data_IF_497201314604
#
_entry.id   IF_497201314604
#
_cell.length_a   1.000
_cell.length_b   1.000
_cell.length_c   1.000
_cell.angle_alpha   90.00
_cell.angle_beta   90.00
_cell.angle_gamma   90.00
#
_symmetry.space_group_name_H-M   'P 1'
#
loop_
_entity.id
_entity.type
_entity.pdbx_description
1 polymer ?
#
# COMPACT_ATOMS: atom_id res chain seq x y z
N UNK A 1 -12.74 -29.64 -5.47
CA UNK A 1 -13.26 -28.68 -4.56
C UNK A 1 -12.72 -27.46 -4.75
N UNK A 2 -13.19 -26.40 -5.47
CA UNK A 2 -12.80 -25.37 -5.21
C UNK A 2 -12.75 -24.29 -4.17
N UNK A 3 -11.35 -24.48 -3.39
CA UNK A 3 -11.38 -23.55 -1.92
C UNK A 3 -10.80 -22.43 -2.52
N UNK A 4 -12.17 -21.23 -3.32
CA UNK A 4 -11.87 -19.69 -3.40
C UNK A 4 -10.97 -19.52 -1.51
N UNK A 5 -9.41 -19.58 -2.05
CA UNK A 5 -8.95 -18.76 -1.02
C UNK A 5 -8.92 -17.65 0.00
N UNK A 6 -9.99 -17.56 0.74
CA UNK A 6 -10.74 -15.71 0.85
C UNK A 6 -9.29 -15.83 1.81
N UNK A 7 -8.81 -14.17 1.24
CA UNK A 7 -7.69 -13.16 1.60
C UNK A 7 -7.65 -12.99 2.85
N UNK A 8 -6.50 -13.65 3.72
CA UNK A 8 -6.56 -13.72 5.07
C UNK A 8 -7.06 -12.24 5.16
N UNK A 9 -7.45 -12.16 6.98
CA UNK A 9 -7.96 -10.45 7.73
C UNK A 9 -6.33 -10.17 7.10
N UNK A 10 -6.73 -8.70 6.77
CA UNK A 10 -5.39 -7.93 6.80
C UNK A 10 -4.83 -7.74 8.22
N UNK A 11 -3.75 -8.23 8.74
CA UNK A 11 -3.01 -8.50 10.43
C UNK A 11 -3.09 -6.80 10.72
N UNK A 12 -3.22 -6.60 11.78
CA UNK A 12 -2.75 -5.03 12.34
C UNK A 12 -1.25 -5.46 12.69
N UNK A 13 -0.66 -3.66 12.38
CA UNK A 13 0.79 -4.23 13.15
C UNK A 13 1.12 -3.69 14.11
N UNK A 14 1.90 -4.16 14.83
CA UNK A 14 2.85 -3.48 16.05
C UNK A 14 4.10 -2.71 15.55
N UNK A 15 4.09 -1.34 15.19
CA UNK A 15 5.16 -0.80 14.42
C UNK A 15 6.38 -0.57 15.34
N UNK A 16 7.36 -0.88 14.75
CA UNK A 16 9.18 -0.53 15.16
C UNK A 16 9.71 0.14 14.19
N UNK A 17 9.82 1.43 14.38
CA UNK A 17 10.56 2.10 13.93
C UNK A 17 12.34 2.34 13.65
N UNK A 18 12.84 1.63 12.75
CA UNK A 18 14.56 1.81 12.50
C UNK A 18 14.56 3.22 12.29
N UNK A 19 15.53 3.94 12.61
CA UNK A 19 15.74 5.32 12.38
C UNK A 19 16.83 5.22 11.04
N UNK A 20 16.60 6.44 10.44
CA UNK A 20 17.17 6.51 9.08
C UNK A 20 18.98 6.35 9.22
N UNK A 21 19.49 6.57 10.36
CA UNK A 21 21.08 6.71 10.87
C UNK A 21 21.69 5.46 10.72
N UNK A 22 20.73 4.86 10.68
CA UNK A 22 21.14 2.78 10.70
C UNK A 22 21.32 2.28 9.20
N UNK A 23 20.77 2.69 7.88
CA UNK A 23 21.02 2.36 6.92
C UNK A 23 22.16 2.85 6.48
N UNK A 24 22.31 2.70 4.88
CA UNK A 24 23.72 3.05 4.10
C UNK A 24 23.62 4.33 3.75
N UNK A 25 24.64 5.10 3.82
CA UNK A 25 24.56 6.59 3.34
C UNK A 25 24.23 6.96 2.15
N UNK A 26 23.21 7.77 2.29
CA UNK A 26 22.83 8.18 0.33
C UNK A 26 21.59 8.08 -0.44
N UNK A 27 20.70 6.95 1.08
CA UNK A 27 19.41 7.21 0.22
C UNK A 27 18.89 8.13 0.42
N UNK A 28 17.67 8.37 -1.38
CA UNK A 28 17.37 9.92 -1.44
C UNK A 28 15.76 10.35 -1.07
N UNK A 29 15.83 9.28 -0.17
CA UNK A 29 14.04 9.45 0.20
C UNK A 29 14.10 9.64 1.90
N UNK A 30 15.86 9.44 2.39
CA UNK A 30 16.04 9.77 4.19
C UNK A 30 16.81 11.01 3.95
N UNK A 31 16.56 11.69 5.11
CA UNK A 31 17.64 12.62 5.46
C UNK A 31 19.12 11.94 5.68
N UNK A 32 20.23 12.63 5.29
CA UNK A 32 21.48 11.95 4.94
C UNK A 32 22.17 11.88 5.88
N UNK A 33 22.88 10.29 7.03
CA UNK A 33 23.65 10.20 8.03
C UNK A 33 24.30 11.36 8.17
N UNK A 34 24.39 12.49 8.78
CA UNK A 34 25.40 13.46 8.77
C UNK A 34 26.47 13.59 10.14
N UNK A 35 27.69 12.81 9.84
CA UNK A 35 28.39 12.80 10.42
C UNK A 35 29.19 13.43 11.21
N UNK A 36 28.44 15.24 11.03
CA UNK A 36 28.70 16.40 11.49
C UNK A 36 28.45 16.72 13.24
N UNK A 37 29.17 17.19 14.15
CA UNK A 37 28.84 17.00 16.14
C UNK A 37 27.67 18.33 16.08
N UNK A 38 28.03 19.26 15.28
CA UNK A 38 27.30 20.78 15.73
C UNK A 38 26.07 20.85 14.94
N UNK A 39 25.74 19.92 14.25
CA UNK A 39 24.14 20.21 13.69
C UNK A 39 23.60 18.68 13.79
N UNK A 40 23.40 18.55 15.02
CA UNK A 40 22.06 17.16 15.42
C UNK A 40 20.88 17.44 15.54
N UNK A 41 20.41 17.94 13.67
CA UNK A 41 19.24 18.35 13.41
C UNK A 41 18.33 16.76 13.43
N UNK A 42 17.71 16.77 15.00
CA UNK A 42 16.02 15.95 15.32
C UNK A 42 15.71 15.04 14.67
N UNK A 43 16.11 14.21 13.10
CA UNK A 43 15.86 13.50 12.56
C UNK A 43 16.46 11.77 12.87
N UNK A 44 17.90 12.09 13.63
CA UNK A 44 18.44 10.99 13.67
C UNK A 44 18.18 10.04 15.31
N UNK A 45 17.10 9.37 15.19
CA UNK A 45 16.34 8.75 16.47
C UNK A 45 17.57 7.85 16.48
N UNK A 46 17.00 7.14 18.06
CA UNK A 46 18.20 5.99 18.57
C UNK A 46 17.55 4.70 17.68
N UNK A 47 18.82 3.96 17.82
CA UNK A 47 18.38 2.39 17.07
C UNK A 47 17.73 1.93 18.36
N UNK A 48 16.46 1.21 17.92
CA UNK A 48 15.48 0.65 18.78
C UNK A 48 15.95 -0.68 19.50
N UNK A 49 15.90 -0.98 20.71
CA UNK A 49 16.23 -2.03 21.52
C UNK A 49 15.11 -3.13 21.75
N UNK A 50 15.15 -4.08 22.08
CA UNK A 50 13.99 -5.02 22.32
C UNK A 50 12.75 -4.73 23.15
N UNK A 51 13.20 -3.61 23.80
CA UNK A 51 11.94 -3.38 24.98
C UNK A 51 11.04 -2.19 24.32
N UNK A 52 11.53 -1.77 23.03
CA UNK A 52 11.08 -1.22 22.07
C UNK A 52 9.76 -1.99 20.95
N UNK A 53 10.52 -3.49 20.94
CA UNK A 53 9.30 -3.89 20.36
C UNK A 53 8.07 -4.47 21.31
N UNK A 54 8.30 -4.94 22.62
CA UNK A 54 7.67 -5.73 23.31
C UNK A 54 6.83 -3.92 23.74
N UNK A 55 6.88 -2.79 23.83
CA UNK A 55 6.26 -1.65 24.03
C UNK A 55 5.42 -1.34 22.82
N UNK A 56 5.77 -1.78 21.85
CA UNK A 56 5.00 -1.92 20.48
C UNK A 56 3.99 -2.82 20.56
N UNK A 57 4.13 -4.34 20.86
CA UNK A 57 3.30 -5.06 21.27
C UNK A 57 2.32 -4.44 22.13
N UNK A 58 2.42 -4.44 23.38
CA UNK A 58 1.79 -3.85 24.19
C UNK A 58 0.87 -2.71 23.73
N UNK A 59 1.16 -1.74 23.31
CA UNK A 59 0.71 -0.50 22.59
C UNK A 59 -0.37 -1.06 21.86
N UNK A 60 -0.23 -1.84 20.62
CA UNK A 60 -1.64 -2.46 20.13
C UNK A 60 -2.27 -3.36 20.63
N UNK A 61 -2.08 -4.59 21.56
CA UNK A 61 -2.95 -4.70 22.34
C UNK A 61 -3.80 -4.29 22.56
N UNK A 62 -3.61 -3.49 23.99
CA UNK A 62 -4.26 -2.23 24.90
C UNK A 62 -5.10 -1.77 23.86
N UNK A 63 -5.15 -1.20 22.54
CA UNK A 63 -6.26 -0.67 21.42
C UNK A 63 -6.94 -1.76 21.31
N UNK A 64 -6.49 -3.12 21.23
CA UNK A 64 -6.87 -3.92 20.17
C UNK A 64 -8.08 -4.98 21.35
N UNK A 65 -7.60 -4.50 22.80
CA UNK A 65 -8.85 -5.21 23.68
C UNK A 65 -9.74 -4.12 24.20
N UNK A 66 -9.85 -3.17 23.38
CA UNK A 66 -11.14 -2.50 23.68
C UNK A 66 -11.67 -2.54 22.78
N UNK A 67 -11.36 -3.50 21.16
CA UNK A 67 -12.40 -3.93 20.11
C UNK A 67 -12.24 -5.49 20.02
N UNK A 68 -13.41 -5.49 19.61
CA UNK A 68 -14.21 -6.88 19.67
C UNK A 68 -13.14 -7.12 18.41
N UNK A 69 -12.04 -7.37 18.11
CA UNK A 69 -11.47 -7.24 16.87
C UNK A 69 -10.15 -8.71 16.49
N UNK A 70 -10.70 -9.37 16.59
CA UNK A 70 -9.66 -10.71 16.44
C UNK A 70 -8.43 -11.21 15.60
N UNK A 71 -8.28 -9.73 14.64
CA UNK A 71 -7.62 -10.02 13.54
C UNK A 71 -6.20 -10.17 14.01
N UNK A 72 -5.24 -11.37 13.28
CA UNK A 72 -3.47 -11.20 13.31
C UNK A 72 -2.64 -9.98 13.94
N UNK A 73 -2.17 -10.11 14.67
CA UNK A 73 -1.13 -9.44 15.17
C UNK A 73 0.30 -9.74 14.49
N UNK A 74 1.02 -8.36 13.59
CA UNK A 74 2.56 -8.62 13.32
C UNK A 74 3.26 -7.82 14.13
N UNK A 75 4.30 -7.90 14.60
CA UNK A 75 5.62 -6.81 14.51
C UNK A 75 6.08 -6.41 13.17
N UNK A 76 6.23 -5.45 12.84
CA UNK A 76 6.51 -4.79 11.77
C UNK A 76 7.64 -3.64 11.77
N UNK A 77 8.66 -3.81 11.16
CA UNK A 77 10.03 -3.37 11.40
C UNK A 77 9.76 -2.25 9.78
N UNK A 78 10.15 -0.91 10.21
CA UNK A 78 10.03 0.16 9.23
C UNK A 78 10.43 1.48 9.44
N UNK A 79 10.47 2.42 8.27
CA UNK A 79 11.27 3.31 8.09
C UNK A 79 13.39 3.08 7.65
N UNK A 80 13.60 1.71 7.87
CA UNK A 80 14.73 1.59 7.34
C UNK A 80 14.73 0.01 7.00
N UNK A 81 16.35 -0.57 6.84
CA UNK A 81 16.03 -1.75 6.64
C UNK A 81 16.90 -2.43 7.62
N UNK A 82 16.28 -3.44 8.37
CA UNK A 82 16.73 -4.03 9.21
C UNK A 82 18.04 -5.07 9.33
N UNK A 83 18.41 -5.24 7.97
CA UNK A 83 19.29 -6.30 7.64
C UNK A 83 20.54 -5.25 7.79
N UNK A 84 20.49 -3.81 7.30
CA UNK A 84 21.96 -3.56 7.37
C UNK A 84 22.26 -2.75 8.48
N UNK A 85 21.60 -3.02 9.65
CA UNK A 85 21.95 -2.59 10.81
C UNK A 85 23.09 -3.82 11.36
N UNK A 86 23.61 -3.68 12.40
CA UNK A 86 24.98 -4.16 12.91
C UNK A 86 24.29 -5.73 13.57
N UNK A 87 25.02 -6.84 14.22
CA UNK A 87 24.78 -7.84 13.52
C UNK A 87 24.57 -8.16 15.11
N UNK A 88 24.68 -6.99 16.79
CA UNK A 88 24.43 -7.29 17.57
C UNK A 88 22.63 -6.54 17.53
N UNK A 89 22.75 -5.12 17.56
CA UNK A 89 21.54 -4.70 17.45
C UNK A 89 20.00 -5.15 16.62
N UNK A 90 20.44 -5.76 15.59
CA UNK A 90 19.78 -6.73 14.62
C UNK A 90 19.39 -8.16 14.95
N UNK A 91 20.06 -8.56 15.66
CA UNK A 91 19.97 -10.64 16.40
C UNK A 91 19.15 -10.00 17.48
N UNK A 92 19.23 -9.13 18.45
CA UNK A 92 18.43 -8.42 19.47
C UNK A 92 17.17 -8.00 19.00
N UNK A 93 16.97 -7.60 18.25
CA UNK A 93 15.46 -6.87 17.66
C UNK A 93 14.81 -8.06 16.97
N UNK A 94 14.95 -8.98 16.13
CA UNK A 94 14.55 -10.14 15.63
C UNK A 94 14.36 -11.00 16.71
N UNK A 95 15.29 -11.28 17.51
CA UNK A 95 14.85 -12.16 19.01
C UNK A 95 13.59 -12.02 19.47
N UNK A 96 13.54 -10.66 20.01
CA UNK A 96 12.43 -9.69 20.56
C UNK A 96 11.10 -10.24 19.88
N UNK A 97 11.30 -9.32 18.79
CA UNK A 97 9.70 -10.26 17.71
C UNK A 97 9.58 -11.61 17.94
N UNK A 98 10.87 -12.56 17.66
CA UNK A 98 10.52 -13.74 17.91
C UNK A 98 9.91 -14.48 19.03
N UNK A 99 10.57 -14.05 20.17
CA UNK A 99 9.53 -14.29 21.45
C UNK A 99 8.60 -13.64 21.62
N UNK A 100 8.00 -12.25 21.56
CA UNK A 100 6.76 -12.23 20.99
C UNK A 100 5.75 -13.09 20.64
N UNK A 101 5.69 -13.52 19.14
CA UNK A 101 5.50 -14.67 18.12
C UNK A 101 5.29 -16.21 19.29
N UNK A 102 6.46 -16.54 19.83
CA UNK A 102 6.49 -18.04 20.83
C UNK A 102 5.45 -17.82 22.17
N UNK A 103 5.42 -16.37 22.31
CA UNK A 103 4.34 -15.82 23.37
C UNK A 103 3.00 -16.14 23.07
N UNK A 104 2.59 -16.01 22.01
CA UNK A 104 1.38 -15.92 21.12
C UNK A 104 0.61 -14.45 20.73
N UNK A 105 1.79 -13.63 21.31
CA UNK A 105 1.15 -12.27 21.35
C UNK A 105 1.26 -11.35 19.79
N UNK A 106 2.08 -12.24 19.32
CA UNK A 106 2.06 -11.63 17.53
C UNK A 106 1.93 -13.02 16.95
N UNK A 107 1.44 -13.17 15.75
CA UNK A 107 1.53 -14.26 14.75
C UNK A 107 2.12 -14.40 13.68
N UNK A 108 3.04 -13.26 13.67
CA UNK A 108 4.18 -13.13 12.57
C UNK A 108 5.21 -12.12 12.50
N UNK A 109 5.74 -11.98 12.18
CA UNK A 109 7.03 -10.55 11.60
C UNK A 109 7.10 -10.24 10.77
N UNK A 110 6.79 -9.03 10.07
CA UNK A 110 7.17 -7.76 8.74
C UNK A 110 8.44 -7.59 8.90
N UNK A 111 8.84 -7.39 7.88
CA UNK A 111 10.44 -6.59 7.41
C UNK A 111 10.42 -6.19 5.98
N UNK A 112 10.52 -4.63 6.09
CA UNK A 112 11.20 -3.84 5.26
C UNK A 112 12.71 -4.03 4.78
N UNK A 113 12.81 -4.31 3.72
CA UNK A 113 14.08 -4.59 3.42
C UNK A 113 14.55 -4.19 2.03
N UNK A 114 15.56 -3.68 1.65
CA UNK A 114 16.13 -3.07 0.12
C UNK A 114 16.26 -4.69 -0.36
N UNK A 115 16.07 -4.45 -1.91
CA UNK A 115 16.38 -5.76 -2.82
C UNK A 115 18.26 -6.40 -2.46
N UNK A 116 19.08 -5.51 -2.49
CA UNK A 116 20.44 -6.00 -2.04
C UNK A 116 20.31 -6.97 -0.81
N UNK A 117 19.88 -6.55 0.39
CA UNK A 117 19.32 -6.93 1.74
C UNK A 117 18.20 -8.27 1.60
N UNK A 118 17.68 -8.29 0.83
CA UNK A 118 16.90 -9.58 0.42
C UNK A 118 17.40 -10.74 -0.13
N UNK A 119 18.32 -10.13 -0.99
CA UNK A 119 19.09 -11.13 -1.89
C UNK A 119 20.62 -11.87 -1.25
N UNK A 120 21.10 -11.27 0.40
CA UNK A 120 22.08 -12.12 0.99
C UNK A 120 21.49 -12.14 2.42
N UNK A 121 19.84 -12.33 2.89
CA UNK A 121 19.26 -13.04 3.72
C UNK A 121 19.56 -13.99 3.61
N UNK A 122 19.09 -14.60 5.15
CA UNK A 122 18.88 -15.97 5.28
C UNK A 122 17.58 -16.40 5.32
N UNK A 123 16.85 -16.38 3.98
CA UNK A 123 15.02 -16.34 3.89
C UNK A 123 14.56 -17.65 4.94
N UNK A 124 15.72 -18.86 4.39
CA UNK A 124 14.97 -19.72 5.11
C UNK A 124 14.95 -19.93 7.05
N UNK A 125 15.74 -19.42 7.50
CA UNK A 125 16.04 -18.63 8.99
C UNK A 125 14.85 -17.60 9.31
N UNK A 126 14.69 -16.83 8.44
CA UNK A 126 13.36 -16.15 8.87
C UNK A 126 12.38 -16.37 9.37
N UNK A 127 12.20 -17.72 7.73
CA UNK A 127 10.99 -18.74 7.92
C UNK A 127 10.82 -19.21 9.10
N UNK A 128 11.98 -19.49 9.84
CA UNK A 128 11.99 -20.68 11.18
C UNK A 128 12.09 -19.48 12.15
N UNK A 129 12.11 -18.57 12.27
CA UNK A 129 11.53 -17.60 13.12
C UNK A 129 10.58 -16.60 12.96
N UNK A 130 9.89 -17.11 12.19
CA UNK A 130 7.94 -16.76 12.44
C UNK A 130 8.02 -15.63 11.39
N UNK A 131 9.03 -15.35 10.36
CA UNK A 131 8.92 -13.81 9.80
C UNK A 131 8.24 -14.48 8.35
N UNK A 132 6.82 -13.77 8.49
CA UNK A 132 5.64 -13.82 7.81
C UNK A 132 5.47 -12.93 6.32
N UNK A 133 6.23 -12.38 6.13
CA UNK A 133 5.87 -10.99 5.08
C UNK A 133 7.25 -10.26 5.29
N UNK A 134 7.73 -9.74 3.86
CA UNK A 134 8.77 -8.63 3.60
C UNK A 134 8.35 -8.61 2.38
N UNK A 135 8.49 -6.84 2.91
CA UNK A 135 8.15 -5.56 1.98
C UNK A 135 9.55 -5.54 1.26
N UNK A 136 9.10 -5.71 0.07
CA UNK A 136 10.86 -5.37 -0.66
C UNK A 136 10.75 -3.49 -1.24
N UNK A 137 11.49 -2.86 -0.52
CA UNK A 137 11.56 -1.53 -1.22
C UNK A 137 12.57 -1.78 -2.82
N UNK A 138 11.12 -1.50 -3.76
CA UNK A 138 11.61 -1.65 -5.03
C UNK A 138 11.62 -0.61 -5.90
N UNK A 139 10.70 0.63 -5.07
CA UNK A 139 10.44 2.00 -5.19
C UNK A 139 9.61 1.81 -7.16
N UNK A 140 10.68 1.52 -8.29
CA UNK A 140 10.31 1.12 -9.44
C UNK A 140 11.62 0.22 -10.23
N UNK A 141 10.75 -0.66 -11.34
CA UNK A 141 11.56 -1.15 -12.32
C UNK A 141 12.48 -0.38 -13.57
N UNK A 142 12.13 0.79 -13.76
CA UNK A 142 13.25 1.40 -14.59
C UNK A 142 14.43 1.71 -14.42
N UNK A 143 15.32 1.72 -15.08
CA UNK A 143 17.30 1.68 -14.86
C UNK A 143 17.31 3.32 -15.13
N UNK A 144 16.40 4.35 -15.30
CA UNK A 144 17.34 5.43 -15.74
C UNK A 144 16.33 6.27 -14.19
N UNK A 145 14.97 5.93 -13.96
CA UNK A 145 14.81 6.82 -12.47
C UNK A 145 15.52 6.31 -11.41
N UNK A 146 16.23 5.14 -11.18
CA UNK A 146 16.86 4.55 -9.90
C UNK A 146 18.34 5.22 -10.54
N UNK A 147 18.67 5.47 -11.63
CA UNK A 147 20.44 5.68 -11.85
C UNK A 147 20.53 7.36 -11.37
N UNK A 148 18.81 8.37 -11.75
CA UNK A 148 18.78 9.87 -10.94
C UNK A 148 18.94 9.33 -9.75
N UNK A 149 18.26 8.59 -9.21
CA UNK A 149 18.57 8.16 -7.30
C UNK A 149 19.22 8.04 -6.88
N UNK A 150 20.60 8.09 -7.76
CA UNK A 150 21.75 7.74 -7.21
C UNK A 150 21.89 6.14 -6.41
N UNK A 151 20.37 5.18 -6.97
CA UNK A 151 20.38 3.91 -6.59
C UNK A 151 21.68 3.20 -8.04
N UNK A 152 22.60 2.44 -7.20
CA UNK A 152 23.58 1.65 -7.71
C UNK A 152 23.42 0.39 -7.75
N UNK A 153 22.50 -0.70 -7.64
CA UNK A 153 21.61 -1.77 -7.88
C UNK A 153 21.18 -1.84 -9.38
N UNK A 154 20.77 -2.87 -10.18
CA UNK A 154 20.17 -2.75 -11.01
C UNK A 154 18.39 -3.21 -10.98
N UNK A 155 17.69 -3.02 -11.99
CA UNK A 155 16.27 -2.97 -11.90
C UNK A 155 16.35 -4.47 -11.53
N UNK A 156 16.57 -5.34 -11.89
CA UNK A 156 16.36 -7.07 -11.81
C UNK A 156 16.50 -7.41 -10.78
N UNK A 157 17.14 -7.24 -10.00
CA UNK A 157 17.66 -7.59 -8.54
C UNK A 157 16.32 -7.30 -7.67
N UNK A 158 15.47 -6.22 -8.15
CA UNK A 158 14.39 -6.13 -7.11
C UNK A 158 13.38 -6.85 -7.32
N UNK A 159 12.87 -7.20 -9.08
CA UNK A 159 12.37 -8.65 -9.43
C UNK A 159 13.24 -10.03 -8.96
N UNK A 160 13.91 -10.17 -8.65
CA UNK A 160 14.65 -11.39 -8.38
C UNK A 160 14.66 -11.49 -6.70
N UNK A 161 14.54 -10.14 -5.59
CA UNK A 161 14.39 -10.24 -4.05
C UNK A 161 12.43 -10.80 -4.29
N UNK A 162 11.68 -10.25 -5.08
CA UNK A 162 10.33 -10.69 -4.92
C UNK A 162 10.62 -11.81 -5.28
N UNK A 163 10.77 -12.73 -6.09
CA UNK A 163 10.51 -13.81 -6.67
C UNK A 163 11.63 -14.78 -5.19
N UNK A 164 12.72 -14.44 -5.11
CA UNK A 164 13.02 -14.95 -3.83
C UNK A 164 12.40 -15.48 -2.95
N UNK A 165 11.72 -14.62 -2.25
CA UNK A 165 10.69 -14.38 -1.15
C UNK A 165 9.89 -15.44 -1.14
N UNK A 166 8.81 -15.01 -2.49
CA UNK A 166 7.87 -15.53 -2.94
C UNK A 166 8.26 -17.24 -3.27
N UNK A 167 9.24 -17.91 -3.39
CA UNK A 167 10.16 -19.69 -3.06
C UNK A 167 9.87 -19.85 -1.97
N UNK A 168 9.71 -18.97 -0.77
CA UNK A 168 10.08 -19.47 0.32
C UNK A 168 8.55 -19.53 1.25
N UNK A 169 7.41 -19.69 0.30
CA UNK A 169 6.31 -19.05 0.72
C UNK A 169 6.23 -18.29 2.11
N UNK A 170 6.94 -17.09 2.28
CA UNK A 170 6.69 -15.61 2.86
C UNK A 170 5.90 -15.18 1.80
N UNK A 171 4.71 -13.94 2.47
CA UNK A 171 3.78 -13.63 1.30
C UNK A 171 5.56 -11.84 1.23
N UNK A 172 5.34 -11.58 -0.07
CA UNK A 172 6.34 -10.85 -0.74
C UNK A 172 5.39 -9.36 -0.84
N UNK A 173 5.84 -8.45 -0.82
CA UNK A 173 5.12 -7.37 -0.62
C UNK A 173 5.91 -6.07 -1.50
N UNK A 174 5.86 -5.54 -2.92
CA UNK A 174 6.42 -4.69 -3.81
C UNK A 174 5.99 -3.21 -3.08
N UNK A 175 6.92 -2.42 -2.68
CA UNK A 175 6.70 -0.87 -2.46
C UNK A 175 7.24 -0.08 -3.81
N UNK A 176 6.09 0.54 -4.45
CA UNK A 176 6.21 1.43 -5.58
C UNK A 176 5.91 2.80 -5.37
N UNK A 177 6.76 3.63 -5.86
CA UNK A 177 6.79 5.08 -6.15
C UNK A 177 7.03 5.64 -7.24
N UNK A 178 5.34 5.99 -7.55
CA UNK A 178 5.18 7.19 -8.84
C UNK A 178 5.25 7.97 -8.68
N UNK A 179 6.33 9.04 -10.06
CA UNK A 179 5.99 10.42 -9.18
C UNK A 179 7.63 10.52 -9.14
N UNK A 180 8.70 9.74 -9.40
CA UNK A 180 10.07 9.84 -9.00
C UNK A 180 10.67 10.69 -9.52
N UNK A 181 12.00 11.22 -9.61
CA UNK A 181 12.55 12.06 -10.92
C UNK A 181 12.92 11.21 -12.33
N UNK A 182 12.57 12.01 -13.47
CA UNK A 182 12.67 11.05 -14.30
C UNK A 182 11.66 10.13 -14.65
N UNK A 183 10.86 9.74 -14.17
CA UNK A 183 8.71 8.85 -13.85
C UNK A 183 8.45 9.82 -14.66
N UNK A 184 7.36 9.23 -15.35
CA UNK A 184 6.12 9.65 -16.03
C UNK A 184 4.90 8.67 -15.89
N UNK A 185 3.74 8.83 -16.12
CA UNK A 185 2.96 8.31 -15.96
C UNK A 185 2.81 6.44 -16.98
N UNK A 186 3.36 6.71 -17.97
CA UNK A 186 3.47 5.85 -18.83
C UNK A 186 5.01 4.94 -18.37
N UNK A 187 6.23 5.78 -18.06
CA UNK A 187 7.23 4.66 -17.28
C UNK A 187 6.78 4.13 -16.24
N UNK A 188 5.79 5.04 -15.16
CA UNK A 188 5.42 4.02 -14.40
C UNK A 188 4.84 2.78 -14.38
N UNK A 189 3.95 3.11 -15.50
CA UNK A 189 2.70 1.76 -15.90
C UNK A 189 3.70 0.48 -16.19
N UNK A 190 4.40 0.95 -17.34
CA UNK A 190 5.33 -0.19 -17.40
C UNK A 190 6.38 -0.60 -16.85
N UNK A 191 6.61 -0.09 -15.45
CA UNK A 191 7.36 -0.37 -14.48
C UNK A 191 6.14 -1.26 -13.74
N UNK A 192 4.98 -1.30 -13.66
CA UNK A 192 4.06 -2.41 -12.67
C UNK A 192 4.22 -3.12 -13.81
N UNK A 193 3.91 -3.26 -14.65
CA UNK A 193 3.90 -4.83 -16.39
C UNK A 193 4.96 -4.90 -15.79
N UNK A 194 6.44 -4.89 -15.71
CA UNK A 194 7.59 -5.39 -15.36
C UNK A 194 7.36 -6.40 -13.86
N UNK A 195 7.30 -5.53 -12.85
CA UNK A 195 6.92 -6.18 -11.72
C UNK A 195 5.91 -7.33 -11.23
N UNK A 196 4.78 -7.13 -12.35
CA UNK A 196 3.82 -8.18 -12.29
C UNK A 196 4.55 -10.02 -12.45
N UNK A 197 5.29 -9.79 -13.72
CA UNK A 197 6.17 -10.55 -14.05
C UNK A 197 6.68 -11.63 -12.20
N UNK A 198 6.97 -10.87 -11.75
CA UNK A 198 7.75 -11.59 -10.54
C UNK A 198 6.61 -12.29 -9.34
N UNK A 199 5.01 -11.73 -9.70
CA UNK A 199 3.77 -11.96 -8.70
C UNK A 199 3.90 -11.78 -7.47
N UNK A 200 4.03 -10.65 -7.31
CA UNK A 200 4.14 -10.24 -6.12
C UNK A 200 2.70 -10.46 -5.07
N UNK A 201 2.91 -10.63 -3.95
CA UNK A 201 1.24 -11.04 -3.37
C UNK A 201 0.82 -9.70 -2.72
N UNK A 202 1.29 -8.70 -2.55
CA UNK A 202 1.13 -7.41 -2.48
C UNK A 202 1.67 -6.31 -3.09
N UNK A 203 1.07 -4.98 -3.35
CA UNK A 203 2.11 -3.54 -3.49
C UNK A 203 1.70 -2.49 -2.42
N UNK A 204 2.33 -1.94 -2.28
CA UNK A 204 1.92 -0.45 -1.55
C UNK A 204 2.54 0.65 -2.90
N UNK A 205 1.48 1.25 -2.78
CA UNK A 205 1.80 2.21 -4.21
C UNK A 205 2.03 3.96 -3.18
N UNK A 206 3.24 4.81 -3.02
CA UNK A 206 3.28 6.08 -2.57
C UNK A 206 4.10 6.86 -4.21
N UNK A 207 3.19 7.37 -3.99
CA UNK A 207 3.58 8.28 -4.96
C UNK A 207 4.65 9.24 -4.16
N UNK A 208 5.85 9.70 -4.80
CA UNK A 208 7.03 10.07 -4.07
C UNK A 208 6.30 12.08 -3.06
N UNK A 209 6.92 12.05 -2.73
CA UNK A 209 6.81 13.31 -1.63
C UNK A 209 8.38 14.04 -2.10
N UNK A 210 8.48 15.62 -2.17
CA UNK A 210 9.56 16.19 -1.51
C UNK A 210 9.45 16.64 0.02
N UNK A 211 10.34 16.04 0.42
CA UNK A 211 10.27 16.34 2.43
C UNK A 211 11.63 17.20 2.66
N UNK A 212 11.34 17.57 3.72
CA UNK A 212 12.67 18.58 4.19
C UNK A 212 13.58 17.24 4.87
N UNK A 213 14.83 18.38 3.86
CA UNK A 213 16.04 17.42 4.40
C UNK A 213 16.43 16.05 3.81
N UNK A 214 15.64 15.88 3.11
CA UNK A 214 15.96 14.09 1.88
C UNK A 214 16.30 15.37 1.11
N UNK A 215 17.05 14.17 0.08
CA UNK A 215 17.45 14.58 -1.36
C UNK A 215 16.31 15.18 -2.33
N UNK A 216 15.83 13.69 -2.27
CA UNK A 216 14.27 14.44 -3.07
C UNK A 216 14.14 15.93 -2.53
N UNK A 217 13.89 16.36 -1.73
CA UNK A 217 13.29 17.92 -0.85
C UNK A 217 14.40 18.65 -1.56
N UNK A 218 15.90 18.64 -1.24
CA UNK A 218 16.86 19.33 -2.34
C UNK A 218 16.41 19.73 -3.81
N UNK A 219 16.24 18.26 -4.36
CA UNK A 219 16.02 18.50 -5.87
C UNK A 219 15.04 19.07 -6.35
N UNK A 220 13.80 19.23 -5.19
CA UNK A 220 12.45 19.76 -5.51
C UNK A 220 13.03 21.43 -5.26
N UNK A 221 13.48 21.77 -4.11
CA UNK A 221 14.21 23.04 -3.76
C UNK A 221 15.35 23.68 -4.75
N UNK A 222 16.10 23.17 -5.96
CA UNK A 222 16.71 23.33 -6.72
C UNK A 222 16.03 23.54 -7.95
N UNK A 223 14.68 23.38 -8.18
CA UNK A 223 13.75 23.09 -9.42
C UNK A 223 14.36 22.26 -10.42
N UNK A 224 15.28 20.84 -9.71
CA UNK A 224 15.62 20.08 -10.47
C UNK A 224 14.47 18.79 -10.63
N UNK A 225 13.35 18.55 -9.65
CA UNK A 225 12.24 17.70 -10.09
C UNK A 225 10.79 18.42 -9.26
N UNK A 226 9.91 18.32 -9.96
CA UNK A 226 8.49 18.73 -9.72
C UNK A 226 7.74 17.40 -9.50
N UNK A 227 7.58 17.42 -7.65
CA UNK A 227 6.86 16.30 -7.76
C UNK A 227 4.99 16.24 -8.44
N UNK A 228 4.43 15.22 -8.91
CA UNK A 228 2.93 15.24 -9.30
C UNK A 228 2.00 15.93 -8.43
N UNK A 229 1.33 16.26 -9.06
CA UNK A 229 0.02 16.49 -8.29
C UNK A 229 -0.59 15.94 -7.84
N UNK A 230 -1.79 16.36 -7.31
CA UNK A 230 -2.69 15.46 -6.92
C UNK A 230 -3.41 14.58 -7.79
N UNK A 231 -3.81 15.57 -8.75
CA UNK A 231 -4.96 14.91 -9.63
C UNK A 231 -4.11 13.99 -10.82
N UNK A 232 -3.28 14.41 -11.08
CA UNK A 232 -1.74 12.93 -11.10
C UNK A 232 -1.19 12.55 -10.87
N UNK A 233 -1.34 12.27 -9.50
CA UNK A 233 -0.98 11.36 -8.91
C UNK A 233 -2.77 10.22 -8.79
N UNK A 234 -3.25 11.04 -8.37
CA UNK A 234 -5.28 9.71 -8.52
C UNK A 234 -5.11 9.55 -9.97
N UNK A 235 -4.58 10.18 -10.71
CA UNK A 235 -5.08 9.22 -11.86
C UNK A 235 -3.95 8.09 -12.45
N UNK A 236 -2.41 8.50 -12.11
CA UNK A 236 -1.49 7.49 -12.17
C UNK A 236 -1.81 6.33 -11.39
N UNK A 237 -2.26 6.17 -9.76
CA UNK A 237 -2.43 5.67 -8.98
C UNK A 237 -4.01 4.75 -9.05
N UNK A 238 -4.87 5.30 -9.97
CA UNK A 238 -5.80 4.68 -10.55
C UNK A 238 -5.64 3.45 -11.48
N UNK A 239 -4.95 3.82 -12.17
CA UNK A 239 -4.07 2.86 -13.48
C UNK A 239 -3.38 1.21 -12.65
N UNK A 240 -2.97 2.09 -11.66
CA UNK A 240 -1.74 0.99 -11.17
C UNK A 240 -2.72 -0.18 -10.15
N UNK A 241 -3.68 0.86 -9.66
CA UNK A 241 -4.63 0.23 -8.68
C UNK A 241 -5.54 -1.25 -9.12
N UNK A 242 -5.96 -0.59 -10.94
CA UNK A 242 -6.86 -1.49 -11.79
C UNK A 242 -5.75 -2.37 -12.51
N UNK A 243 -4.67 -2.29 -12.38
CA UNK A 243 -4.02 -2.93 -13.09
C UNK A 243 -3.20 -4.16 -12.13
N UNK A 244 -3.39 -4.10 -10.96
CA UNK A 244 -2.77 -4.69 -9.52
C UNK A 244 -3.63 -5.79 -9.44
N UNK A 245 -4.99 -5.05 -9.60
CA UNK A 245 -5.91 -6.00 -8.90
C UNK A 245 -6.49 -6.92 -10.38
N UNK A 246 -6.55 -6.89 -11.00
CA UNK A 246 -6.72 -7.48 -12.36
C UNK A 246 -5.48 -8.35 -12.82
N UNK A 247 -4.60 -8.38 -12.70
CA UNK A 247 -3.94 -9.13 -11.84
C UNK A 247 -3.75 -10.10 -10.84
N UNK A 248 -4.72 -9.99 -10.15
CA UNK A 248 -5.03 -10.96 -8.40
C UNK A 248 -3.17 -10.27 -7.66
N UNK A 249 -2.97 -9.15 -7.58
CA UNK A 249 -2.00 -8.53 -6.88
C UNK A 249 -2.89 -7.97 -5.73
N UNK A 250 -2.54 -7.99 -4.81
CA UNK A 250 -3.62 -7.34 -3.53
C UNK A 250 -3.03 -5.82 -3.56
N UNK A 251 -3.63 -5.02 -3.17
CA UNK A 251 -2.89 -3.57 -3.34
C UNK A 251 -3.37 -3.15 -1.75
N UNK A 252 -2.12 -3.20 -1.32
CA UNK A 252 -2.28 -3.18 0.70
C UNK A 252 -2.41 -1.88 0.67
N UNK A 253 -1.57 -0.44 0.13
CA UNK A 253 -1.66 0.74 0.71
C UNK A 253 -1.87 1.93 -0.91
N UNK A 254 -2.07 2.84 -0.90
CA UNK A 254 -1.99 3.79 -1.30
C UNK A 254 -1.99 5.12 -0.84
N UNK A 255 -1.18 6.14 -1.16
CA UNK A 255 -0.65 7.45 -0.18
C UNK A 255 -0.06 7.03 1.15
N UNK A 256 0.55 7.95 1.46
CA UNK A 256 1.43 7.77 2.35
C UNK A 256 1.43 9.38 3.23
N UNK A 257 1.09 9.00 4.14
CA UNK A 257 1.07 9.95 5.40
C UNK A 257 2.36 10.52 6.47
N UNK A 258 3.10 11.73 6.17
CA UNK A 258 4.20 11.78 7.07
C UNK A 258 3.98 11.95 8.66
N UNK A 259 5.22 12.05 9.03
CA UNK A 259 4.99 12.04 10.71
C UNK A 259 3.98 10.72 11.16
N UNK A 260 2.92 10.50 10.56
CA UNK A 260 2.36 9.06 11.06
C UNK A 260 3.09 7.27 10.69
N UNK A 261 3.39 7.68 9.54
CA UNK A 261 3.98 6.14 8.94
C UNK A 261 5.55 6.13 8.90
N UNK A 262 5.70 7.55 8.83
CA UNK A 262 7.30 7.99 9.14
C UNK A 262 7.73 8.62 10.08
N UNK A 263 7.66 8.66 11.47
CA UNK A 263 7.52 9.86 12.43
C UNK A 263 9.25 10.15 12.37
N UNK A 264 10.27 9.93 11.91
CA UNK A 264 11.00 10.11 11.67
C UNK A 264 11.39 11.68 10.36
N UNK A 265 9.97 11.18 9.75
CA UNK A 265 9.92 12.21 8.17
C UNK A 265 10.25 13.77 8.04
N UNK A 266 10.79 14.42 7.52
CA UNK A 266 10.51 16.15 7.50
C UNK A 266 9.32 16.36 7.31
N UNK A 267 9.16 17.68 7.14
CA UNK A 267 8.24 18.67 6.48
C UNK A 267 7.44 18.08 5.42
N UNK A 268 6.53 18.34 4.69
CA UNK A 268 5.88 18.03 3.19
C UNK A 268 6.61 19.62 2.66
N UNK A 269 7.05 19.68 1.69
CA UNK A 269 7.43 20.45 1.00
C UNK A 269 6.58 20.44 -0.24
N UNK A 270 6.54 19.23 -1.11
CA UNK A 270 5.65 19.23 -2.15
C UNK A 270 5.40 17.51 -2.17
N UNK A 271 4.12 17.75 -3.38
CA UNK A 271 3.59 16.22 -3.92
C UNK A 271 2.56 15.94 -3.01
N UNK A 272 1.54 14.87 -3.80
CA UNK A 272 0.29 14.70 -3.73
C UNK A 272 -0.20 14.23 -2.25
N UNK A 273 0.26 15.19 -1.00
CA UNK A 273 -0.10 14.43 0.07
C UNK A 273 -1.43 14.77 0.43
N UNK A 274 -2.26 13.42 0.57
CA UNK A 274 -3.64 13.63 0.83
C UNK A 274 -3.87 12.89 1.82
N UNK A 275 -4.54 12.90 3.20
CA UNK A 275 -5.41 11.73 3.93
C UNK A 275 -5.49 10.50 3.53
N UNK A 276 -6.94 11.36 2.56
CA UNK A 276 -7.40 10.11 1.99
C UNK A 276 -7.33 10.02 0.09
N UNK A 277 -6.29 9.89 -0.09
CA UNK A 277 -5.49 9.68 -1.23
C UNK A 277 -6.26 8.24 -2.14
N UNK A 278 -6.03 7.05 -1.33
CA UNK A 278 -6.59 5.89 -1.23
C UNK A 278 -8.63 5.91 -1.83
N UNK A 279 -9.32 6.67 -0.85
CA UNK A 279 -10.86 6.83 -1.26
C UNK A 279 -10.77 7.64 -2.53
N UNK A 280 -9.77 9.06 -2.81
CA UNK A 280 -9.89 9.44 -4.22
C UNK A 280 -9.55 8.30 -5.10
N UNK A 281 -9.04 7.84 -5.04
CA UNK A 281 -8.18 7.16 -6.33
C UNK A 281 -9.77 5.88 -6.71
N UNK A 282 -9.97 5.10 -5.79
CA UNK A 282 -10.95 4.16 -5.22
C UNK A 282 -12.64 4.66 -5.73
N UNK A 283 -12.89 6.07 -5.37
CA UNK A 283 -13.97 6.59 -5.73
C UNK A 283 -14.04 6.99 -7.20
N UNK A 284 -12.80 7.46 -7.96
CA UNK A 284 -12.62 7.59 -9.25
C UNK A 284 -12.76 5.91 -9.98
N UNK A 285 -12.83 5.37 -9.45
CA UNK A 285 -12.91 3.63 -10.60
C UNK A 285 -14.19 3.34 -9.87
N UNK A 286 -14.91 3.03 -8.41
CA UNK A 286 -16.30 3.28 -8.38
C UNK A 286 -17.40 4.02 -9.23
N UNK A 287 -16.66 5.14 -9.64
CA UNK A 287 -17.57 6.47 -10.37
C UNK A 287 -17.43 5.92 -11.77
N UNK A 288 -16.63 5.29 -12.55
CA UNK A 288 -16.51 4.93 -14.02
C UNK A 288 -17.51 3.76 -13.65
N UNK A 289 -17.05 2.69 -12.91
CA UNK A 289 -18.14 1.19 -12.83
C UNK A 289 -19.84 2.22 -12.99
N UNK A 290 -20.25 2.81 -11.90
CA UNK A 290 -21.01 3.62 -12.02
C UNK A 290 -21.72 3.92 -12.98
N UNK A 291 -21.41 5.01 -13.87
CA UNK A 291 -21.48 5.05 -14.92
C UNK A 291 -21.62 4.42 -16.20
N UNK A 292 -20.56 3.21 -16.38
CA UNK A 292 -21.10 2.11 -17.05
C UNK A 292 -22.25 1.25 -16.55
N UNK A 293 -22.68 1.23 -15.92
CA UNK A 293 -23.96 0.29 -14.95
C UNK A 293 -24.91 0.67 -15.71
N UNK A 294 -24.96 2.67 -15.14
CA UNK A 294 -25.90 3.86 -15.63
C UNK A 294 -26.33 3.17 -17.02
N UNK A 295 -24.82 3.80 -17.41
CA UNK A 295 -25.49 3.69 -19.27
C UNK A 295 -26.10 2.53 -19.55
N UNK A 296 -25.35 1.48 -19.54
CA UNK A 296 -25.92 0.05 -19.98
C UNK A 296 -27.56 -0.37 -19.03
N UNK A 297 -28.53 0.53 -18.72
CA UNK A 297 -29.40 -0.17 -18.02
C UNK A 297 -30.26 1.27 -17.64
N UNK A 298 -29.74 2.56 -18.32
CA UNK A 298 -30.72 3.88 -18.33
C UNK A 298 -31.37 3.56 -19.75
N UNK A 299 -33.25 4.35 -19.28
CA UNK A 299 -34.16 4.23 -20.07
C UNK A 299 -34.45 5.67 -20.07
N UNK A 300 -35.36 6.15 -21.26
CA UNK A 300 -35.93 7.43 -20.95
C UNK A 300 -37.05 7.33 -19.91
N UNK A 301 -36.66 7.59 -19.11
CA UNK A 301 -38.01 7.95 -17.48
C UNK A 301 -37.42 7.35 -16.33
N UNK A 302 -36.48 7.14 -16.26
CA UNK A 302 -35.58 6.14 -15.70
C UNK A 302 -34.92 7.94 -14.38
N UNK A 303 -35.64 7.36 -13.27
CA UNK A 303 -35.58 9.02 -12.47
C UNK A 303 -35.00 8.12 -10.94
N UNK A 304 -34.82 7.04 -11.10
CA UNK A 304 -34.30 6.06 -9.42
C UNK A 304 -32.90 5.56 -9.90
N UNK A 305 -32.61 4.98 -9.25
CA UNK A 305 -31.35 4.38 -9.15
C UNK A 305 -30.91 3.31 -8.12
N UNK A 306 -30.79 2.14 -8.08
CA UNK A 306 -30.20 1.15 -6.57
C UNK A 306 -28.30 1.11 -7.08
N UNK A 307 -27.45 1.29 -6.67
CA UNK A 307 -26.17 0.33 -6.67
C UNK A 307 -26.23 -0.41 -5.33
N UNK A 308 -25.78 -1.83 -5.45
CA UNK A 308 -25.18 -2.70 -4.71
C UNK A 308 -24.17 -2.92 -4.35
N UNK A 309 -23.35 -2.46 -3.38
CA UNK A 309 -21.64 -2.58 -3.59
C UNK A 309 -21.21 -3.41 -2.05
N UNK A 310 -19.75 -3.67 -2.01
CA UNK A 310 -19.60 -4.38 -0.79
C UNK A 310 -19.84 -3.31 0.60
N UNK A 311 -20.28 -3.90 1.74
CA UNK A 311 -19.87 -2.86 2.72
C UNK A 311 -19.20 -2.06 2.76
N UNK A 312 -17.93 -2.52 2.51
CA UNK A 312 -16.37 -1.44 2.88
C UNK A 312 -16.24 -1.08 1.65
N UNK A 313 -17.01 -0.82 0.31
CA UNK A 313 -16.62 -0.13 -0.15
C UNK A 313 -18.18 1.03 -0.44
N UNK A 314 -18.72 1.24 0.51
CA UNK A 314 -20.01 2.08 0.07
C UNK A 314 -19.43 3.92 0.41
N UNK A 315 -17.93 3.66 0.85
CA UNK A 315 -18.18 4.89 0.72
C UNK A 315 -16.79 5.48 -0.36
N UNK A 316 -16.27 4.43 -1.20
CA UNK A 316 -15.60 4.41 -2.09
C UNK A 316 -16.50 4.66 -3.55
N UNK A 317 -18.04 3.93 -3.24
CA UNK A 317 -19.08 4.84 -4.64
C UNK A 317 -19.28 6.09 -4.09
N UNK A 318 -19.63 6.32 -2.64
CA UNK A 318 -20.03 7.99 -2.56
C UNK A 318 -19.37 8.99 -2.75
N UNK A 319 -17.74 8.40 -2.68
CA UNK A 319 -16.53 9.48 -3.16
C UNK A 319 -16.60 10.79 -1.97
N UNK A 320 -15.60 11.05 -1.69
CA UNK A 320 -15.07 12.26 -1.41
C UNK A 320 -16.33 13.06 -1.01
N UNK A 321 -16.69 13.34 0.27
CA UNK A 321 -18.43 14.49 0.40
C UNK A 321 -19.20 14.05 -0.60
N UNK A 322 -19.43 13.24 -1.05
CA UNK A 322 -20.57 12.23 -1.90
C UNK A 322 -20.64 12.72 -2.96
N UNK A 323 -19.39 13.64 -3.55
CA UNK A 323 -18.94 14.10 -5.04
C UNK A 323 -19.81 12.90 -6.48
N UNK A 324 -19.52 11.64 -5.77
CA UNK A 324 -19.80 11.21 -6.92
C UNK A 324 -21.28 10.96 -7.00
N UNK A 325 -22.43 11.00 -6.11
CA UNK A 325 -23.82 11.04 -5.79
C UNK A 325 -24.18 11.98 -6.34
N UNK A 326 -23.61 13.42 -6.57
CA UNK A 326 -23.82 14.39 -6.42
C UNK A 326 -23.61 14.63 -8.12
N UNK A 327 -22.39 14.30 -8.81
CA UNK A 327 -22.72 14.02 -10.11
C UNK A 327 -23.10 13.19 -11.56
N UNK A 328 -23.38 11.94 -10.61
CA UNK A 328 -24.22 10.88 -11.42
C UNK A 328 -25.61 11.53 -11.66
N UNK A 329 -26.48 12.07 -10.60
CA UNK A 329 -27.75 12.75 -10.39
C UNK A 329 -27.60 13.45 -10.94
N UNK A 330 -26.67 14.74 -11.03
CA UNK A 330 -26.21 15.93 -12.18
C UNK A 330 -26.99 15.49 -13.73
N UNK A 331 -25.61 13.97 -13.93
CA UNK A 331 -25.54 13.75 -15.15
C UNK A 331 -26.64 13.19 -15.66
N UNK A 332 -27.39 12.37 -15.33
CA UNK A 332 -28.13 11.71 -15.48
C UNK A 332 -29.77 11.90 -15.07
N UNK A 333 -29.70 12.98 -14.35
CA UNK A 333 -30.82 14.07 -14.22
C UNK A 333 -31.66 12.64 -13.11
N UNK A 334 -31.17 12.01 -12.40
CA UNK A 334 -31.85 10.98 -11.13
C UNK A 334 -32.48 11.83 -10.37
N UNK A 335 -33.88 11.37 -9.85
CA UNK A 335 -34.13 11.92 -8.13
C UNK A 335 -33.30 11.57 -7.50
N UNK A 336 -33.38 10.14 -7.31
CA UNK A 336 -32.74 9.53 -6.26
C UNK A 336 -31.62 8.25 -6.90
N UNK A 337 -31.00 7.86 -5.84
CA UNK A 337 -30.08 7.21 -5.32
C UNK A 337 -30.05 6.30 -4.37
N UNK A 338 -30.10 5.16 -4.64
CA UNK A 338 -30.15 4.03 -3.27
C UNK A 338 -28.79 3.65 -3.39
N UNK A 339 -28.02 3.65 -2.15
CA UNK A 339 -26.52 2.21 -1.84
C UNK A 339 -27.32 1.44 -0.86
N UNK A 340 -27.44 0.11 -1.54
CA UNK A 340 -27.32 -0.54 -0.59
C UNK A 340 -25.80 -1.79 -0.73
N UNK A 341 -26.36 -2.62 0.89
CA UNK A 341 -24.55 -3.07 0.78
C UNK A 341 -25.26 -4.78 0.94
N UNK A 342 -23.85 -5.69 0.71
CA UNK A 342 -24.10 -7.14 1.01
C UNK A 342 -22.72 -7.84 1.04
N UNK A 343 -22.45 -8.82 1.56
CA UNK A 343 -20.88 -8.78 2.29
C UNK A 343 -21.15 -9.90 0.77
N UNK A 344 -21.89 -10.68 0.13
CA UNK A 344 -21.87 -11.63 -0.66
C UNK A 344 -21.07 -10.54 -1.93
N UNK A 345 -21.32 -9.39 -2.22
CA UNK A 345 -21.19 -8.04 -3.48
C UNK A 345 -19.42 -8.49 -3.23
N UNK A 346 -18.52 -8.84 -4.44
CA UNK A 346 -17.37 -8.82 -4.19
C UNK A 346 -16.82 -7.54 -4.33
N UNK A 347 -15.44 -7.32 -3.68
CA UNK A 347 -15.10 -5.81 -3.84
C UNK A 347 -14.40 -5.55 -4.82
N UNK A 348 -14.66 -4.19 -4.64
CA UNK A 348 -14.02 -3.67 -6.19
C UNK A 348 -14.85 -3.39 -7.05
N UNK A 349 -16.38 -4.55 -6.73
CA UNK A 349 -17.43 -4.71 -7.80
C UNK A 349 -18.99 -3.83 -7.50
N UNK A 350 -19.55 -3.61 -8.73
CA UNK A 350 -20.77 -2.97 -8.26
C UNK A 350 -22.30 -3.78 -8.82
N UNK A 351 -22.96 -3.90 -8.65
CA UNK A 351 -24.41 -3.98 -9.27
C UNK A 351 -25.32 -2.47 -9.17
N UNK A 352 -26.33 -2.54 -10.28
CA UNK A 352 -27.15 -1.35 -10.25
C UNK A 352 -28.48 -1.55 -11.03
N UNK A 353 -29.23 -1.01 -10.41
CA UNK A 353 -31.12 -1.48 -11.02
C UNK A 353 -31.54 0.08 -11.55
N UNK A 354 -32.40 -0.08 -12.68
CA UNK A 354 -32.76 1.07 -12.54
C UNK A 354 -34.22 1.27 -11.69
N UNK A 355 -34.37 1.25 -10.65
CA UNK A 355 -35.37 1.50 -10.16
C UNK A 355 -34.88 1.18 -8.11
N UNK A 356 -35.98 1.51 -7.18
CA UNK A 356 -35.11 2.12 -6.18
C UNK A 356 -36.01 0.82 -5.67
N UNK A 357 -35.15 -0.09 -5.29
CA UNK A 357 -35.08 -1.90 -4.86
C UNK A 357 -35.03 -1.68 -3.08
N UNK A 358 -35.94 -2.33 -1.95
CA UNK A 358 -34.92 -2.84 -0.98
C UNK A 358 -34.32 -3.76 -0.96
N UNK A 359 -33.87 -4.01 0.76
CA UNK A 359 -32.68 -4.96 0.70
C UNK A 359 -33.21 -5.96 0.45
N UNK A 360 -34.43 -6.59 0.86
CA UNK A 360 -35.04 -7.67 0.22
C UNK A 360 -35.61 -7.96 -1.06
N UNK A 361 -35.53 -7.39 -2.08
CA UNK A 361 -35.05 -7.53 -3.39
C UNK A 361 -34.24 -7.51 -4.42
N UNK A 362 -33.19 -7.36 -3.65
CA UNK A 362 -31.89 -7.45 -4.26
C UNK A 362 -31.33 -9.13 -4.38
N UNK A 363 -31.57 -9.21 -6.01
CA UNK A 363 -31.02 -10.83 -6.42
C UNK A 363 -29.76 -11.18 -5.82
N UNK A 364 -29.94 -12.63 -5.86
CA UNK A 364 -28.68 -13.11 -5.36
C UNK A 364 -27.43 -13.35 -6.26
N UNK A 365 -26.16 -13.39 -5.97
CA UNK A 365 -24.93 -13.38 -7.35
C UNK A 365 -25.11 -14.75 -7.99
N UNK A 366 -25.59 -14.63 -9.41
CA UNK A 366 -25.71 -15.26 -10.22
C UNK A 366 -23.94 -15.44 -10.46
N UNK A 367 -23.69 -17.23 -10.28
CA UNK A 367 -22.29 -17.48 -10.40
C UNK A 367 -22.13 -16.80 -12.11
N UNK A 368 -20.35 -16.72 -12.03
CA UNK A 368 -20.21 -16.56 -13.38
C UNK A 368 -19.81 -17.64 -13.88
N UNK A 369 -20.75 -17.85 -15.40
CA UNK A 369 -20.27 -18.44 -16.06
C UNK A 369 -19.28 -19.10 -16.46
N UNK A 370 -18.11 -20.05 -15.87
CA UNK A 370 -17.29 -20.13 -16.32
C UNK A 370 -17.20 -19.96 -17.98
N UNK A 371 -15.84 -19.02 -18.44
CA UNK A 371 -15.56 -18.91 -19.77
C UNK A 371 -14.98 -20.27 -20.15
N UNK A 372 -15.82 -21.34 -20.61
CA UNK A 372 -15.32 -22.17 -21.73
C UNK A 372 -13.68 -21.63 -21.97
N UNK A 373 -13.13 -22.27 -21.81
CA UNK A 373 -11.16 -22.08 -22.43
C UNK A 373 -11.79 -22.91 -23.40
N UNK A 374 -11.81 -22.10 -24.75
CA UNK A 374 -11.30 -22.65 -25.77
C UNK A 374 -10.18 -22.24 -26.67
#
# INVERSE_FOLDING_TARGET
MNTKTATPPRARVAPVHIPHGSCLVGCPFCPPCRDEPSQQTRAAGQTPGPDDVEAAVDRLLRRVSQDSDDRPIEVGFFGGDLWQLERGPRTALLDAAERECRRGRATGIRLTLAPPSVLRAPLSEFRTRGVTTIEVALHTTNRGVLQRLGTRFHPRLGLEAIGRVHRTRMRSIAHVQPGLPGSSHRTTLQAAEMLLRARPHGVRIHPALALSGTLLGELYLQGHWEPMQLSEARATCKHLVRRFREAGTEVVRVGLQPKVDMPFSGDVLAGPNHPDLRLLVESELMREGAIRALTSRFSLGTRGFTFVVNPKDESYLRGFESRTMRELKKQFRLERIRILTTDEQPRGTLRAFPEIIGPDEVPPLRPRRARRAS
#
